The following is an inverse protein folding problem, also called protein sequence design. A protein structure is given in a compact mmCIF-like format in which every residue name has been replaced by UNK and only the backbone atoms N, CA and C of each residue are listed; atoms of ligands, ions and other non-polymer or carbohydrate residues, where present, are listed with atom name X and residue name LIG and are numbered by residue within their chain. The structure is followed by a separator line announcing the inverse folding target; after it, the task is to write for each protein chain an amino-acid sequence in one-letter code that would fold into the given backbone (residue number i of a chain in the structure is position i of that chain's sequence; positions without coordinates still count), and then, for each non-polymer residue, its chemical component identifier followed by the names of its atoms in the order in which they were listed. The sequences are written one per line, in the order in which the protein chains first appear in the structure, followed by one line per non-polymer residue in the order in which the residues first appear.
data_IF_670446091105
#
_entry.id   IF_670446091105
#
_cell.length_a   1.000
_cell.length_b   1.000
_cell.length_c   1.000
_cell.angle_alpha   90.00
_cell.angle_beta   90.00
_cell.angle_gamma   90.00
#
_symmetry.space_group_name_H-M   'P 1'
#
loop_
_entity.id
_entity.type
_entity.pdbx_description
1 polymer ?
#
# COMPACT_ATOMS: atom_id res chain seq x y z
N UNK A 1 -12.54 -4.30 11.31
CA UNK A 1 -10.71 -4.76 11.26
C UNK A 1 -10.64 -6.22 11.65
N UNK A 2 -10.95 -6.43 13.10
CA UNK A 2 -10.30 -7.97 13.87
C UNK A 2 -11.38 -9.18 12.69
N UNK A 3 -12.60 -9.06 12.38
CA UNK A 3 -13.11 -9.87 11.32
C UNK A 3 -12.45 -10.00 10.11
N UNK A 4 -12.12 -9.05 9.63
CA UNK A 4 -10.49 -9.08 8.77
C UNK A 4 -9.83 -9.92 8.76
N UNK A 5 -9.35 -9.67 10.20
CA UNK A 5 -8.24 -10.23 10.14
C UNK A 5 -8.29 -12.09 10.67
N UNK A 6 -8.99 -12.17 11.23
CA UNK A 6 -9.75 -13.57 11.85
C UNK A 6 -9.71 -13.96 10.44
N UNK A 7 -10.80 -13.68 10.11
CA UNK A 7 -11.04 -14.59 8.59
C UNK A 7 -9.89 -14.39 7.51
N UNK A 8 -8.95 -13.90 7.45
CA UNK A 8 -7.66 -13.70 6.28
C UNK A 8 -6.66 -14.47 6.71
N UNK A 9 -6.67 -14.43 8.35
CA UNK A 9 -5.97 -15.17 9.04
C UNK A 9 -5.94 -16.76 9.05
N UNK A 10 -7.14 -16.57 9.66
CA UNK A 10 -7.64 -18.08 9.89
C UNK A 10 -7.72 -18.83 8.04
N UNK A 11 -8.32 -18.30 6.86
CA UNK A 11 -7.98 -18.89 6.04
C UNK A 11 -6.42 -19.11 5.83
N UNK A 12 -5.90 -17.91 5.35
CA UNK A 12 -4.02 -18.20 5.57
C UNK A 12 -3.43 -19.17 5.96
N UNK A 13 -3.61 -19.41 7.53
CA UNK A 13 -2.99 -20.83 8.30
C UNK A 13 -3.47 -22.41 8.23
N UNK A 14 -4.99 -22.47 7.34
CA UNK A 14 -5.58 -23.31 6.89
C UNK A 14 -5.07 -23.86 5.38
N UNK A 15 -5.05 -23.06 4.57
CA UNK A 15 -4.81 -23.10 3.37
C UNK A 15 -3.04 -23.93 2.67
N UNK A 16 -3.09 -25.23 2.50
CA UNK A 16 -1.80 -26.17 2.75
C UNK A 16 -0.91 -25.95 0.90
N UNK A 17 -2.21 -25.33 0.31
CA UNK A 17 -1.83 -25.04 -1.36
C UNK A 17 -1.95 -23.83 -1.10
N UNK A 18 -1.27 -23.21 -2.47
CA UNK A 18 -1.45 -22.07 -3.10
C UNK A 18 -2.84 -22.06 -4.00
N UNK A 19 -4.03 -21.60 -3.42
CA UNK A 19 -4.87 -21.45 -4.13
C UNK A 19 -5.34 -20.76 -5.79
N UNK A 20 -3.77 -19.71 -6.04
CA UNK A 20 -3.84 -19.26 -7.06
C UNK A 20 -2.47 -19.77 -7.84
N UNK A 21 -2.53 -19.90 -9.53
CA UNK A 21 -1.57 -19.95 -10.05
C UNK A 21 -0.32 -19.45 -10.01
N UNK A 22 -0.41 -18.44 -10.15
CA UNK A 22 1.11 -17.25 -9.95
C UNK A 22 2.13 -17.18 -8.53
N UNK A 23 1.21 -17.54 -7.78
CA UNK A 23 2.10 -17.26 -6.49
C UNK A 23 3.12 -18.67 -6.51
N UNK A 24 2.64 -19.91 -6.83
CA UNK A 24 3.45 -20.87 -7.38
C UNK A 24 5.09 -20.22 -8.05
N UNK A 25 4.76 -19.38 -9.30
CA UNK A 25 5.55 -18.83 -9.85
C UNK A 25 6.75 -18.14 -8.99
N UNK A 26 5.75 -16.93 -8.75
CA UNK A 26 6.98 -16.21 -7.23
C UNK A 26 7.41 -16.90 -6.84
N UNK A 27 7.29 -18.14 -5.98
CA UNK A 27 7.71 -18.74 -4.85
C UNK A 27 8.93 -19.44 -5.73
N UNK A 28 8.49 -20.39 -6.69
CA UNK A 28 9.79 -21.10 -7.49
C UNK A 28 11.16 -19.77 -7.78
N UNK A 29 10.81 -18.63 -7.82
CA UNK A 29 11.26 -17.05 -8.62
C UNK A 29 12.19 -16.71 -7.54
N UNK A 30 12.07 -16.67 -5.89
CA UNK A 30 12.47 -16.27 -4.53
C UNK A 30 13.20 -17.48 -4.86
N UNK A 31 13.20 -19.02 -4.64
CA UNK A 31 13.70 -20.40 -4.20
C UNK A 31 14.98 -19.71 -5.68
N UNK A 32 15.07 -19.87 -6.74
CA UNK A 32 16.25 -19.51 -7.70
C UNK A 32 17.00 -18.37 -6.73
N UNK A 33 16.37 -17.81 -6.33
CA UNK A 33 17.29 -16.29 -6.00
C UNK A 33 18.14 -16.51 -5.03
N UNK A 34 17.41 -18.09 -3.98
CA UNK A 34 18.51 -18.66 -3.24
C UNK A 34 19.60 -19.58 -3.57
N UNK A 35 19.24 -20.03 -4.90
CA UNK A 35 20.42 -20.45 -5.43
C UNK A 35 21.19 -19.57 -6.66
N UNK A 36 21.48 -18.19 -6.19
CA UNK A 36 22.33 -16.93 -7.14
C UNK A 36 21.98 -16.60 -8.24
N UNK A 37 20.18 -16.97 -9.09
CA UNK A 37 19.85 -16.43 -10.15
C UNK A 37 18.94 -15.41 -9.54
N UNK A 38 19.47 -14.23 -9.89
CA UNK A 38 18.56 -13.06 -9.42
C UNK A 38 17.54 -12.26 -10.77
N UNK A 39 17.95 -12.92 -11.91
CA UNK A 39 17.18 -12.62 -12.96
C UNK A 39 16.39 -13.90 -14.00
N UNK A 40 15.63 -14.96 -12.89
CA UNK A 40 15.45 -15.73 -13.86
C UNK A 40 13.99 -15.92 -14.59
N UNK A 41 13.53 -14.59 -15.37
CA UNK A 41 12.68 -14.91 -16.34
C UNK A 41 12.50 -13.23 -16.32
N UNK A 42 14.12 -12.35 -16.67
CA UNK A 42 13.66 -11.46 -17.60
C UNK A 42 12.98 -9.97 -17.16
N UNK A 43 12.33 -9.52 -18.10
CA UNK A 43 12.34 -8.10 -17.12
C UNK A 43 11.60 -7.75 -16.08
N UNK A 44 10.65 -8.66 -15.37
CA UNK A 44 9.74 -8.83 -14.11
C UNK A 44 10.31 -7.96 -12.77
N UNK A 45 9.98 -7.03 -12.60
CA UNK A 45 10.27 -5.91 -11.10
C UNK A 45 10.46 -6.78 -10.29
N UNK A 46 11.82 -6.80 -9.72
CA UNK A 46 11.63 -7.66 -8.09
C UNK A 46 11.58 -7.36 -7.30
N UNK A 47 11.19 -5.84 -6.69
CA UNK A 47 11.01 -5.47 -5.40
C UNK A 47 10.52 -6.83 -4.65
N UNK A 48 9.17 -6.72 -4.88
CA UNK A 48 8.42 -8.08 -3.81
C UNK A 48 9.19 -9.18 -3.91
N UNK A 49 9.88 -9.48 -4.62
CA UNK A 49 10.76 -11.16 -4.37
C UNK A 49 11.87 -10.53 -3.62
N UNK A 50 12.39 -9.56 -3.77
CA UNK A 50 13.76 -8.73 -2.77
C UNK A 50 13.44 -8.90 -1.40
N UNK A 51 12.37 -8.44 -1.37
CA UNK A 51 12.07 -8.09 0.26
C UNK A 51 11.67 -9.57 0.49
N UNK A 52 10.44 -10.59 0.17
CA UNK A 52 10.59 -11.73 0.33
C UNK A 52 11.49 -12.82 0.41
N UNK A 53 12.59 -13.15 -0.07
CA UNK A 53 13.84 -13.04 -0.31
C UNK A 53 15.20 -12.89 1.02
N UNK A 54 14.99 -11.55 1.41
CA UNK A 54 15.86 -10.78 2.34
C UNK A 54 14.82 -11.36 3.55
N UNK A 55 13.95 -11.89 3.78
CA UNK A 55 13.19 -11.57 5.12
C UNK A 55 13.47 -13.56 5.35
N UNK A 56 13.32 -14.34 4.09
CA UNK A 56 13.64 -15.63 4.38
C UNK A 56 15.10 -16.15 4.95
N UNK A 57 16.31 -14.83 3.89
CA UNK A 57 17.73 -14.95 4.61
C UNK A 57 18.39 -14.34 5.64
N UNK A 58 17.77 -12.95 6.34
CA UNK A 58 17.73 -12.67 7.10
C UNK A 58 17.24 -13.41 8.39
N UNK A 59 16.10 -13.73 8.87
CA UNK A 59 15.17 -14.17 9.54
C UNK A 59 15.05 -15.86 9.91
N UNK A 60 15.50 -16.29 8.79
CA UNK A 60 15.69 -17.98 8.38
C UNK A 60 14.10 -18.47 7.74
N UNK A 61 13.31 -17.92 7.99
CA UNK A 61 11.61 -17.80 7.52
C UNK A 61 11.53 -18.69 6.70
N UNK A 62 10.82 -19.64 6.45
CA UNK A 62 9.96 -20.49 5.19
C UNK A 62 9.46 -19.27 4.27
N UNK A 63 9.89 -19.41 2.79
CA UNK A 63 9.14 -18.55 1.75
C UNK A 63 7.70 -18.53 1.71
N UNK A 64 7.12 -19.81 1.95
CA UNK A 64 5.82 -20.40 2.00
C UNK A 64 5.25 -19.69 2.96
N UNK A 65 5.69 -19.39 4.73
CA UNK A 65 5.52 -19.14 5.67
C UNK A 65 4.91 -17.59 5.07
N UNK A 66 6.39 -16.81 4.51
CA UNK A 66 6.01 -15.46 4.49
C UNK A 66 4.84 -14.65 3.42
N UNK A 67 4.95 -15.31 2.21
CA UNK A 67 3.59 -15.62 1.78
C UNK A 67 2.64 -15.73 2.03
N UNK A 68 2.32 -16.60 2.87
CA UNK A 68 0.69 -16.70 3.53
C UNK A 68 0.53 -15.61 4.78
N UNK A 69 1.36 -14.82 5.16
CA UNK A 69 1.23 -13.84 6.18
C UNK A 69 1.32 -12.51 5.91
N UNK A 70 2.09 -12.57 4.65
CA UNK A 70 1.82 -11.00 3.84
C UNK A 70 0.36 -11.11 2.92
N UNK A 71 -0.01 -11.53 2.13
CA UNK A 71 -1.18 -11.54 1.57
C UNK A 71 -2.41 -11.02 3.19
N UNK A 72 -2.32 -11.66 4.40
CA UNK A 72 -3.40 -11.31 5.34
C UNK A 72 -2.75 -9.93 5.97
N UNK A 73 -1.55 -9.16 5.80
CA UNK A 73 -0.76 -7.86 6.23
C UNK A 73 -1.48 -6.82 5.13
N UNK A 74 -1.13 -7.34 4.19
CA UNK A 74 -1.45 -6.75 2.84
C UNK A 74 -3.04 -6.39 2.97
N UNK A 75 -4.08 -7.30 3.24
CA UNK A 75 -5.48 -6.95 2.86
C UNK A 75 -5.58 -5.79 3.70
N UNK A 76 -4.91 -5.84 5.27
CA UNK A 76 -5.39 -5.34 6.23
C UNK A 76 -5.07 -3.52 6.10
N UNK A 77 -3.55 -3.54 5.15
CA UNK A 77 -3.21 -2.18 5.26
C UNK A 77 -4.08 -1.74 4.15
N UNK A 78 -4.35 -2.68 2.77
CA UNK A 78 -5.02 -1.72 1.88
C UNK A 78 -6.64 -1.55 2.84
N UNK A 79 -7.14 -2.31 3.69
CA UNK A 79 -8.58 -1.58 4.15
C UNK A 79 -8.63 -0.61 5.21
N UNK A 80 -7.22 -0.36 5.48
CA UNK A 80 -6.97 1.18 6.67
C UNK A 80 -6.67 1.96 5.83
N UNK A 81 -6.09 1.58 4.22
CA UNK A 81 -5.52 2.85 3.40
C UNK A 81 -6.80 3.77 2.84
N UNK A 82 -7.57 2.49 2.42
CA UNK A 82 -9.17 3.06 1.77
C UNK A 82 -9.90 3.40 2.91
N UNK A 83 -9.95 3.24 4.01
CA UNK A 83 -10.92 3.89 5.26
C UNK A 83 -10.15 5.30 5.56
N UNK A 84 -8.83 5.75 5.41
CA UNK A 84 -8.66 6.56 5.62
C UNK A 84 -8.61 7.69 4.05
N UNK A 85 -8.33 7.27 3.18
CA UNK A 85 -8.94 8.02 1.97
C UNK A 85 -10.29 8.17 2.29
N UNK A 86 -11.45 7.30 2.23
CA UNK A 86 -12.39 7.70 2.48
C UNK A 86 -13.23 8.72 3.34
N UNK A 87 -12.35 8.78 4.66
CA UNK A 87 -12.75 9.60 5.76
C UNK A 87 -12.01 10.73 5.50
N UNK A 88 -11.20 10.95 4.74
CA UNK A 88 -10.79 12.30 4.34
C UNK A 88 -11.47 13.14 2.98
N UNK A 89 -12.37 12.39 2.06
CA UNK A 89 -13.33 12.69 1.24
C UNK A 89 -13.90 12.73 1.80
N UNK A 90 -14.48 11.88 2.53
CA UNK A 90 -16.42 11.92 2.31
C UNK A 90 -16.80 13.04 4.42
N UNK A 91 -15.84 13.25 4.71
CA UNK A 91 -15.95 14.27 6.14
C UNK A 91 -17.12 13.35 6.74
N UNK A 92 -17.25 12.13 6.80
CA UNK A 92 -17.99 11.44 7.47
C UNK A 92 -17.63 10.01 8.54
N UNK A 93 -18.32 9.46 9.00
CA UNK A 93 -17.63 8.26 10.37
C UNK A 93 -18.71 6.73 9.65
N UNK A 94 -19.53 7.14 8.94
CA UNK A 94 -20.47 5.98 8.71
C UNK A 94 -19.74 5.68 6.83
N UNK A 95 -19.52 6.66 6.29
CA UNK A 95 -19.66 6.07 4.65
C UNK A 95 -18.00 5.40 4.58
N UNK A 96 -17.14 5.99 5.16
CA UNK A 96 -15.69 5.22 5.20
C UNK A 96 -15.80 3.75 5.67
N UNK A 97 -16.67 3.22 6.77
CA UNK A 97 -16.68 2.11 6.88
C UNK A 97 -17.46 1.70 6.29
N UNK A 98 -18.97 1.93 6.16
CA UNK A 98 -19.31 1.09 4.40
C UNK A 98 -18.90 0.88 3.12
N UNK A 99 -17.94 1.73 3.07
CA UNK A 99 -16.75 1.39 1.80
C UNK A 99 -16.07 0.32 2.38
N UNK A 100 -15.38 0.26 3.26
CA UNK A 100 -14.97 -1.03 4.18
C UNK A 100 -15.62 -2.13 3.74
N UNK A 101 -16.40 -2.09 4.15
CA UNK A 101 -17.20 -3.30 4.10
C UNK A 101 -18.06 -3.86 2.81
N UNK A 102 -18.47 -2.87 1.98
CA UNK A 102 -18.78 -2.98 0.55
C UNK A 102 -17.56 -3.80 0.03
N UNK A 103 -16.44 -3.36 0.08
CA UNK A 103 -15.02 -3.89 -0.65
C UNK A 103 -14.49 -5.45 -0.11
N UNK A 104 -15.00 -5.24 1.51
CA UNK A 104 -14.78 -6.74 2.02
C UNK A 104 -15.87 -7.93 1.56
N UNK A 105 -17.03 -7.08 0.91
CA UNK A 105 -18.19 -8.36 0.45
C UNK A 105 -17.40 -9.31 -0.45
N UNK A 106 -17.33 -8.55 -1.85
CA UNK A 106 -16.94 -9.84 -3.12
C UNK A 106 -15.80 -10.61 -1.93
N UNK A 107 -14.68 -9.95 -1.36
CA UNK A 107 -13.87 -11.16 -1.08
C UNK A 107 -14.39 -12.72 -0.09
N UNK A 108 -15.26 -12.23 0.46
CA UNK A 108 -16.41 -13.34 1.31
C UNK A 108 -17.40 -13.84 0.28
N UNK A 109 -17.66 -13.53 -0.75
CA UNK A 109 -18.12 -14.35 -1.94
C UNK A 109 -17.57 -14.83 -2.85
N UNK A 110 -16.40 -15.13 -2.99
CA UNK A 110 -15.28 -16.13 -3.99
C UNK A 110 -15.79 -16.18 -5.15
N UNK A 111 -15.96 -13.95 -5.52
CA UNK A 111 -15.93 -14.25 -6.78
C UNK A 111 -14.91 -14.09 -7.30
N UNK A 112 -14.58 -14.81 -8.22
CA UNK A 112 -13.14 -15.03 -9.28
C UNK A 112 -13.17 -13.63 -9.41
N UNK A 113 -11.48 -12.94 -8.79
CA UNK A 113 -10.69 -11.91 -8.95
C UNK A 113 -10.77 -11.21 -7.78
N UNK A 114 -11.93 -11.34 -6.60
CA UNK A 114 -11.68 -10.60 -5.73
C UNK A 114 -10.95 -10.98 -4.51
N UNK A 115 -10.39 -12.44 -4.60
CA UNK A 115 -10.03 -13.72 -3.30
C UNK A 115 -8.25 -13.55 -4.12
N UNK A 116 -7.48 -12.64 -4.88
CA UNK A 116 -6.66 -11.92 -5.11
C UNK A 116 -5.65 -11.06 -3.51
N UNK A 117 -6.83 -10.48 -3.19
CA UNK A 117 -6.18 -9.73 -1.84
C UNK A 117 -5.52 -10.44 -1.02
N UNK A 118 -6.15 -12.08 -0.54
CA UNK A 118 -5.69 -12.89 -0.01
C UNK A 118 -4.16 -13.05 -0.02
N UNK A 119 -3.78 -13.06 -1.62
CA UNK A 119 -2.19 -13.67 -1.92
C UNK A 119 -1.45 -12.56 -1.94
N UNK A 120 -0.32 -12.84 -1.20
CA UNK A 120 1.05 -12.37 -1.58
C UNK A 120 1.23 -12.42 -2.64
N UNK A 121 0.90 -11.13 -4.25
CA UNK A 121 1.59 -11.50 -5.17
C UNK A 121 2.01 -9.62 -5.28
N UNK A 122 2.76 -9.27 -5.81
CA UNK A 122 3.69 -8.18 -6.17
C UNK A 122 2.80 -7.20 -6.24
N UNK A 123 1.35 -7.00 -7.57
CA UNK A 123 0.64 -6.45 -7.70
C UNK A 123 -0.16 -6.10 -6.84
N UNK A 124 -0.77 -6.84 -5.56
CA UNK A 124 -1.59 -6.66 -4.16
C UNK A 124 -0.50 -5.93 -3.83
N UNK A 125 0.70 -6.16 -3.29
CA UNK A 125 1.72 -5.82 -2.32
C UNK A 125 2.11 -4.47 -2.93
N UNK A 126 1.95 -4.18 -3.69
CA UNK A 126 2.19 -2.66 -4.85
C UNK A 126 1.07 -1.79 -4.67
N UNK A 127 -0.15 -2.23 -4.17
CA UNK A 127 -1.78 -1.53 -3.51
C UNK A 127 -1.67 -0.90 -2.75
N UNK A 128 -0.46 -1.46 -1.64
CA UNK A 128 0.25 -0.76 -0.37
C UNK A 128 0.66 0.51 -0.74
N UNK A 129 1.48 0.57 -1.68
CA UNK A 129 2.02 2.13 -2.07
C UNK A 129 0.98 3.09 -2.76
N UNK A 130 0.17 2.54 -3.67
CA UNK A 130 -0.97 3.09 -4.58
C UNK A 130 -1.85 3.79 -3.95
N UNK A 131 -2.54 3.12 -2.61
CA UNK A 131 -3.21 3.99 -1.70
C UNK A 131 -2.90 5.45 -1.00
N UNK A 132 -1.61 4.77 -0.35
CA UNK A 132 -0.96 5.93 -0.21
C UNK A 132 -0.79 7.06 -0.79
N UNK A 133 -0.57 7.15 -2.31
CA UNK A 133 -0.15 7.80 -3.25
C UNK A 133 -1.30 8.55 -3.59
N UNK A 134 -2.24 8.01 -3.70
CA UNK A 134 -3.83 8.62 -4.05
C UNK A 134 -3.65 9.63 -2.60
N UNK A 135 -3.88 9.45 -1.22
CA UNK A 135 -4.31 9.79 -0.47
C UNK A 135 -3.13 11.25 -0.53
N UNK A 136 -2.10 10.94 -0.57
CA UNK A 136 -0.87 12.31 -0.34
C UNK A 136 -0.70 13.21 -1.65
N UNK A 137 -1.89 12.70 -3.07
CA UNK A 137 -2.03 13.59 -4.39
C UNK A 137 -3.09 14.66 -3.43
N UNK A 138 -4.43 13.63 -2.95
CA UNK A 138 -5.31 14.60 -2.21
C UNK A 138 -4.86 16.21 -1.73
N UNK A 139 -3.87 15.05 -0.32
CA UNK A 139 -3.36 15.98 0.69
C UNK A 139 -2.03 17.32 0.14
N UNK A 140 -2.07 17.02 -1.08
CA UNK A 140 -1.08 17.76 -1.59
C UNK A 140 -1.54 19.26 -2.32
N UNK A 141 -2.76 19.16 -3.23
CA UNK A 141 -3.96 19.76 -3.42
C UNK A 141 -4.61 20.48 -2.48
N UNK A 142 -5.25 19.44 -1.28
CA UNK A 142 -5.74 20.37 -0.04
C UNK A 142 -5.00 21.39 0.19
N UNK A 143 -3.73 21.45 0.76
CA UNK A 143 -2.71 21.96 1.36
C UNK A 143 -2.29 22.76 0.55
N UNK A 144 -2.15 22.77 -1.03
CA UNK A 144 -1.82 23.81 -1.87
C UNK A 144 -2.77 25.18 -1.58
N UNK A 145 -4.21 24.55 -1.79
CA UNK A 145 -5.14 25.54 -1.72
C UNK A 145 -4.90 26.26 -0.42
N UNK A 146 -4.62 25.64 0.55
CA UNK A 146 -4.70 26.73 1.79
C UNK A 146 -3.49 27.39 2.11
N UNK A 147 -2.29 27.26 1.36
CA UNK A 147 -1.35 28.13 1.83
C UNK A 147 -1.45 29.33 0.49
N UNK A 148 -2.26 29.06 -0.93
CA UNK A 148 -2.63 30.04 -2.02
C UNK A 148 -3.70 31.13 -1.21
N UNK A 149 -4.65 30.65 -0.10
CA UNK A 149 -5.54 31.55 0.83
C UNK A 149 -4.87 32.44 1.57
N UNK A 150 -3.80 31.77 2.36
CA UNK A 150 -3.36 32.38 3.37
C UNK A 150 -2.28 33.45 2.57
N UNK A 151 -1.83 32.75 1.50
CA UNK A 151 -0.73 34.13 1.30
C UNK A 151 -1.37 35.70 0.38
N UNK A 152 -2.71 34.79 -0.06
CA UNK A 152 -3.66 36.33 -0.38
C UNK A 152 -4.11 36.52 0.80
N UNK A 153 -4.84 35.84 1.57
CA UNK A 153 -4.93 37.13 3.32
C UNK A 153 -3.53 38.14 3.28
N UNK A 154 -2.66 37.36 3.29
CA UNK A 154 -1.47 38.16 4.15
C UNK A 154 -1.03 39.40 2.81
N UNK A 155 -1.51 39.14 1.53
CA UNK A 155 -0.75 40.20 0.79
C UNK A 155 -1.87 41.51 0.97
N UNK A 156 -3.14 41.12 1.22
CA UNK A 156 -4.34 42.19 1.44
C UNK A 156 -4.28 42.70 3.17
N UNK A 157 -3.49 41.92 3.76
CA UNK A 157 -2.74 42.44 4.95
C UNK A 157 -2.02 43.30 5.35
N UNK A 158 -1.35 43.48 4.02
CA UNK A 158 0.06 44.37 3.45
C UNK A 158 1.57 43.97 5.03
N UNK A 159 0.76 42.91 5.49
CA UNK A 159 1.75 42.54 6.66
C UNK A 159 3.36 41.68 5.68
N UNK A 160 4.33 42.77 6.05
CA UNK A 160 5.51 42.59 5.72
C UNK A 160 6.21 41.27 6.09
N UNK A 161 6.85 40.56 5.19
CA UNK A 161 7.29 39.00 5.45
C UNK A 161 8.62 38.76 6.00
N UNK A 162 9.42 39.66 6.64
CA UNK A 162 10.37 39.59 7.17
C UNK A 162 10.84 38.30 7.80
N UNK A 163 10.37 37.59 8.47
CA UNK A 163 10.70 36.57 9.93
C UNK A 163 10.04 35.05 9.21
N UNK A 164 9.19 34.37 8.45
CA UNK A 164 9.68 33.28 7.96
C UNK A 164 10.52 32.58 7.83
N UNK A 165 10.89 31.59 8.68
CA UNK A 165 12.41 30.66 8.77
C UNK A 165 12.27 29.92 7.43
N UNK A 166 13.35 30.52 6.16
CA UNK A 166 13.33 29.97 4.79
C UNK A 166 13.48 28.14 5.04
N UNK A 167 13.29 27.88 5.81
CA UNK A 167 13.92 26.57 5.76
C UNK A 167 12.91 25.13 6.06
N UNK A 168 11.59 25.87 6.56
CA UNK A 168 10.44 24.88 6.88
C UNK A 168 9.74 24.30 5.15
N UNK A 169 9.94 23.18 5.25
CA UNK A 169 9.01 22.92 4.05
C UNK A 169 8.12 23.23 3.70
N UNK A 170 7.01 23.37 3.21
CA UNK A 170 6.23 23.66 2.75
C UNK A 170 4.80 22.30 3.45
N UNK A 171 3.81 22.29 3.92
CA UNK A 171 3.07 21.16 4.44
C UNK A 171 2.22 20.46 3.06
N UNK A 172 2.42 21.08 1.96
CA UNK A 172 2.21 20.72 0.58
C UNK A 172 3.29 20.05 -0.28
N UNK A 173 4.63 20.50 -0.17
CA UNK A 173 5.79 20.18 -0.63
C UNK A 173 6.13 18.57 0.25
N UNK A 174 5.51 18.40 1.51
CA UNK A 174 5.77 17.24 2.37
C UNK A 174 5.16 16.21 1.53
N UNK A 175 3.78 16.77 1.52
CA UNK A 175 2.49 15.15 0.65
C UNK A 175 3.19 15.18 -0.63
N UNK A 176 4.34 15.92 -1.64
CA UNK A 176 4.64 15.89 -2.61
C UNK A 176 5.39 14.98 -2.74
N UNK A 177 6.59 15.52 -1.69
CA UNK A 177 7.59 14.08 -1.43
C UNK A 177 7.15 13.02 -1.12
N UNK A 178 6.30 12.42 -0.07
CA UNK A 178 5.06 11.20 0.31
C UNK A 178 4.35 10.77 -1.30
N UNK A 179 3.97 11.70 -2.55
CA UNK A 179 3.74 10.76 -3.37
C UNK A 179 4.92 10.13 -4.14
N UNK A 180 5.40 11.09 -4.24
CA UNK A 180 6.89 10.63 -5.27
C UNK A 180 7.68 9.11 -4.45
N UNK A 181 7.47 9.51 -3.29
CA UNK A 181 8.40 8.08 -2.69
C UNK A 181 7.13 6.99 -2.65
N UNK A 182 5.47 7.01 -2.47
CA UNK A 182 5.03 6.01 -2.55
C UNK A 182 4.73 5.57 -4.02
N UNK A 183 4.90 6.43 -4.93
CA UNK A 183 5.11 6.42 -6.52
C UNK A 183 5.85 5.26 -7.04
N UNK A 184 7.37 6.01 -6.26
CA UNK A 184 8.36 4.94 -7.09
C UNK A 184 8.20 3.57 -6.09
N UNK A 185 7.92 3.43 -5.28
CA UNK A 185 7.67 2.44 -4.50
C UNK A 185 6.89 1.37 -5.00
N UNK A 186 5.05 1.81 -5.86
CA UNK A 186 4.50 1.03 -6.57
C UNK A 186 5.07 0.35 -7.93
N UNK A 187 5.96 1.52 -8.52
CA UNK A 187 6.63 1.07 -9.87
C UNK A 187 7.84 0.09 -9.16
N UNK A 188 8.70 0.19 -8.26
CA UNK A 188 9.75 -1.16 -8.04
C UNK A 188 9.26 -2.19 -7.65
N UNK A 189 8.32 -2.34 -7.54
CA UNK A 189 7.47 -3.26 -6.65
C UNK A 189 6.69 -4.24 -7.75
N UNK A 190 5.95 -3.59 -8.53
CA UNK A 190 4.79 -4.43 -9.65
C UNK A 190 6.25 -4.43 -10.66
#
# INVERSE_FOLDING_TARGET
MAFNTWYYGYSAMHKYAYGASDIVVHHSWIHRMDNGTIFANGIYPHGYHNIVFFMHRIFGLRIMSILRVFGTIETLFIFLTIYIILKKLCHSRFIPLLGVFVFTLPNLYDFQGTMRYQWALPQEYAMLFLYPCAYFLIQYFDRKKEELAAEKEMEEKKILYAWLPKYHLLPSTRSLIFFGVSFVLTLSIH
#
